data_IF_384676026578
#
_entry.id   IF_384676026578
#
_cell.length_a   1.000
_cell.length_b   1.000
_cell.length_c   1.000
_cell.angle_alpha   90.00
_cell.angle_beta   90.00
_cell.angle_gamma   90.00
#
_symmetry.space_group_name_H-M   'P 1'
#
loop_
_entity.id
_entity.type
_entity.pdbx_description
1 polymer ?
#
# COMPACT_ATOMS: atom_id res chain seq x y z
N UNK A 1 14.96 -12.10 31.97
CA UNK A 1 14.31 -11.55 31.56
C UNK A 1 13.84 -11.80 29.88
N UNK A 2 13.09 -12.32 29.23
CA UNK A 2 12.39 -12.35 28.15
C UNK A 2 12.69 -11.26 27.30
N UNK A 3 13.41 -11.47 26.32
CA UNK A 3 13.15 -10.43 25.18
C UNK A 3 12.29 -10.69 23.84
N UNK A 4 11.35 -10.56 24.45
CA UNK A 4 10.09 -10.88 24.16
C UNK A 4 9.61 -10.76 22.60
N UNK A 5 10.26 -9.85 21.91
CA UNK A 5 10.45 -9.73 20.48
C UNK A 5 11.13 -10.72 19.79
N UNK A 6 12.71 -10.96 20.01
CA UNK A 6 12.97 -12.07 19.61
C UNK A 6 12.53 -13.60 20.08
N UNK A 7 11.79 -13.75 20.92
CA UNK A 7 11.00 -14.74 20.86
C UNK A 7 9.62 -15.17 20.04
N UNK A 8 9.27 -13.68 19.85
CA UNK A 8 7.82 -13.65 18.83
C UNK A 8 8.54 -13.97 17.65
N UNK A 9 9.46 -13.55 17.45
CA UNK A 9 10.16 -13.62 15.63
C UNK A 9 10.85 -15.12 15.35
N UNK A 10 11.21 -16.14 16.29
CA UNK A 10 12.01 -17.00 16.40
C UNK A 10 10.72 -18.07 16.29
N UNK A 11 9.55 -18.07 16.99
CA UNK A 11 8.45 -18.99 17.51
C UNK A 11 7.48 -18.49 16.29
N UNK A 12 7.50 -17.40 15.59
CA UNK A 12 7.09 -17.19 14.12
C UNK A 12 7.49 -18.24 12.91
N UNK A 13 8.91 -18.22 13.33
CA UNK A 13 9.95 -19.24 12.18
C UNK A 13 9.96 -20.38 12.31
N UNK A 14 9.54 -21.40 13.63
CA UNK A 14 9.25 -22.39 14.15
C UNK A 14 8.29 -22.63 13.30
N UNK A 15 7.40 -22.07 13.28
CA UNK A 15 5.84 -22.50 12.59
C UNK A 15 5.93 -22.35 11.26
N UNK A 16 6.85 -21.32 10.77
CA UNK A 16 7.04 -21.47 9.33
C UNK A 16 6.33 -20.57 9.16
N UNK A 17 5.85 -19.41 9.57
CA UNK A 17 4.93 -18.54 9.24
C UNK A 17 5.66 -17.24 8.76
N UNK A 18 6.92 -17.07 9.08
CA UNK A 18 8.46 -16.35 7.94
C UNK A 18 9.21 -17.23 7.79
N UNK A 19 9.98 -16.02 6.86
CA UNK A 19 11.07 -16.82 6.01
C UNK A 19 12.39 -17.27 7.54
N UNK A 20 12.82 -18.56 6.85
CA UNK A 20 13.76 -18.99 8.42
C UNK A 20 15.26 -18.43 8.49
N UNK A 21 15.59 -17.22 7.35
CA UNK A 21 16.27 -16.50 7.34
C UNK A 21 15.99 -15.04 6.72
N UNK A 22 17.16 -14.01 7.24
CA UNK A 22 16.70 -12.88 6.78
C UNK A 22 16.68 -12.75 4.97
N UNK A 23 16.43 -11.87 4.41
CA UNK A 23 15.24 -10.84 5.22
C UNK A 23 13.56 -11.40 5.50
N UNK A 24 13.15 -10.75 6.98
CA UNK A 24 11.99 -11.85 7.41
C UNK A 24 10.66 -11.55 6.08
N UNK A 25 9.99 -12.48 5.97
CA UNK A 25 8.99 -12.59 4.95
C UNK A 25 8.24 -13.15 5.06
N UNK A 26 6.94 -13.06 4.74
CA UNK A 26 6.09 -14.39 4.78
C UNK A 26 5.83 -15.53 4.16
N UNK A 27 6.01 -16.28 5.06
CA UNK A 27 7.26 -17.81 4.32
C UNK A 27 5.83 -18.37 2.76
N UNK A 28 4.89 -18.19 3.24
CA UNK A 28 4.49 -19.18 2.22
C UNK A 28 2.71 -18.07 1.45
N UNK A 29 2.52 -18.51 0.44
CA UNK A 29 1.26 -17.39 -0.51
C UNK A 29 0.00 -17.94 0.69
N UNK A 30 -0.63 -18.49 1.06
CA UNK A 30 -1.65 -18.81 2.07
C UNK A 30 -1.71 -17.20 2.64
N UNK A 31 -0.56 -17.67 3.67
CA UNK A 31 -0.28 -16.32 4.87
C UNK A 31 -0.20 -15.11 4.49
N UNK A 32 0.54 -14.98 3.10
CA UNK A 32 0.54 -13.64 2.47
C UNK A 32 -0.31 -13.34 2.06
N UNK A 33 -1.81 -14.10 1.68
CA UNK A 33 -3.21 -13.54 1.24
C UNK A 33 -3.74 -13.19 3.14
N UNK A 34 -3.93 -14.80 3.63
CA UNK A 34 -4.49 -14.22 5.19
C UNK A 34 -4.56 -13.41 5.74
N UNK A 35 -3.29 -13.27 6.08
CA UNK A 35 -2.42 -12.14 7.45
C UNK A 35 -3.22 -10.94 7.14
N UNK A 36 -2.78 -9.66 6.10
CA UNK A 36 -3.09 -8.87 5.66
C UNK A 36 -4.32 -8.92 5.50
N UNK A 37 -5.23 -9.98 5.25
CA UNK A 37 -6.98 -9.63 4.88
C UNK A 37 -7.58 -9.85 6.69
N UNK A 38 -7.06 -10.61 7.39
CA UNK A 38 -7.38 -10.36 9.01
C UNK A 38 -7.10 -9.03 9.28
N UNK A 39 -5.37 -8.66 9.53
CA UNK A 39 -5.17 -6.98 9.58
C UNK A 39 -5.96 -6.09 9.45
N UNK A 40 -7.09 -6.14 8.15
CA UNK A 40 -7.45 -5.00 7.46
C UNK A 40 -9.18 -5.46 7.53
N UNK A 41 -9.39 -6.19 8.51
CA UNK A 41 -11.07 -6.23 8.60
C UNK A 41 -11.55 -5.40 8.86
N UNK A 42 -11.23 -5.43 10.43
CA UNK A 42 -11.81 -4.09 11.38
C UNK A 42 -11.95 -2.70 10.50
N UNK A 43 -10.56 -2.19 10.07
CA UNK A 43 -10.68 -1.30 9.15
C UNK A 43 -11.58 -1.14 7.94
N UNK A 44 -11.89 -2.35 7.02
CA UNK A 44 -12.47 -2.73 5.82
C UNK A 44 -13.81 -2.16 6.73
N UNK A 45 -14.78 -3.03 7.40
CA UNK A 45 -15.95 -2.69 8.50
C UNK A 45 -15.49 -0.75 8.60
N UNK A 46 -14.91 -0.41 8.66
CA UNK A 46 -15.15 1.66 9.55
C UNK A 46 -14.75 2.24 8.38
N UNK A 47 -14.67 1.57 7.08
CA UNK A 47 -14.32 2.26 6.00
C UNK A 47 -15.39 2.00 4.68
N UNK A 48 -16.21 1.26 5.13
CA UNK A 48 -17.62 1.07 4.16
C UNK A 48 -18.49 2.19 3.88
N UNK A 49 -18.68 2.28 2.89
CA UNK A 49 -19.00 3.90 2.04
C UNK A 49 -20.52 3.81 2.68
N UNK A 50 -20.84 5.14 3.32
CA UNK A 50 -22.18 5.83 3.04
C UNK A 50 -22.49 6.06 1.47
N UNK A 51 -23.26 4.81 0.84
CA UNK A 51 -23.90 5.26 -0.49
C UNK A 51 -23.55 4.85 -1.95
N UNK A 52 -24.70 4.31 -2.19
CA UNK A 52 -25.04 3.75 -3.59
C UNK A 52 -23.75 3.76 -5.05
N UNK A 53 -22.74 5.27 -4.61
CA UNK A 53 -22.57 5.54 -5.76
C UNK A 53 -20.87 5.40 -6.49
N UNK A 54 -20.61 4.15 -6.79
CA UNK A 54 -19.12 4.28 -7.07
C UNK A 54 -18.60 5.29 -8.35
N UNK A 55 -18.24 5.80 -7.49
CA UNK A 55 -17.29 7.33 -7.65
C UNK A 55 -16.08 7.13 -8.36
N UNK A 56 -15.78 6.08 -8.10
CA UNK A 56 -13.84 5.62 -8.69
C UNK A 56 -14.45 4.29 -10.40
N UNK A 57 -15.73 4.66 -10.58
CA UNK A 57 -15.93 3.98 -11.89
C UNK A 57 -16.28 4.80 -12.83
N UNK A 58 -15.17 5.45 -14.24
CA UNK A 58 -15.68 5.97 -15.16
C UNK A 58 -17.09 5.48 -15.77
N UNK A 59 -17.73 6.17 -16.90
CA UNK A 59 -18.96 5.75 -17.92
C UNK A 59 -18.82 4.90 -18.69
N UNK A 60 -17.35 4.35 -18.84
CA UNK A 60 -17.08 3.41 -19.86
C UNK A 60 -16.91 2.00 -18.96
N UNK A 61 -17.33 1.86 -17.66
CA UNK A 61 -17.15 0.73 -16.62
C UNK A 61 -15.67 0.45 -16.50
N UNK A 62 -14.48 1.55 -16.91
CA UNK A 62 -13.12 1.28 -16.11
C UNK A 62 -13.02 1.85 -14.86
N UNK A 63 -11.52 1.37 -14.25
CA UNK A 63 -11.57 2.12 -12.71
C UNK A 63 -10.62 3.56 -13.06
N UNK A 64 -11.54 4.24 -12.36
CA UNK A 64 -10.44 5.35 -12.64
C UNK A 64 -9.52 5.35 -11.27
N UNK A 65 -8.26 5.22 -11.55
CA UNK A 65 -7.07 5.49 -10.65
C UNK A 65 -6.68 6.46 -9.67
N UNK A 66 -6.74 7.63 -10.72
CA UNK A 66 -6.45 8.70 -10.40
C UNK A 66 -7.69 9.68 -9.24
N UNK A 67 -8.74 9.17 -9.08
CA UNK A 67 -10.00 9.67 -8.84
C UNK A 67 -10.10 8.56 -7.28
N UNK A 68 -9.51 7.42 -7.62
CA UNK A 68 -9.31 6.69 -6.19
C UNK A 68 -8.30 7.11 -5.59
N UNK A 69 -7.27 7.15 -5.82
CA UNK A 69 -6.30 8.01 -5.50
C UNK A 69 -6.00 9.17 -4.91
N UNK A 70 -6.60 9.90 -5.15
CA UNK A 70 -7.01 11.57 -4.57
C UNK A 70 -8.04 11.49 -3.56
N UNK A 71 -9.55 10.63 -3.74
CA UNK A 71 -10.03 10.29 -2.80
C UNK A 71 -9.23 9.75 -1.32
N UNK A 72 -8.07 8.54 -1.92
CA UNK A 72 -7.44 8.61 -0.90
C UNK A 72 -6.47 9.18 0.06
N UNK A 73 -5.91 9.94 -0.43
CA UNK A 73 -5.44 11.42 0.25
C UNK A 73 -6.02 12.07 0.75
N UNK A 74 -7.26 12.11 0.47
CA UNK A 74 -8.22 12.75 1.24
C UNK A 74 -8.58 12.27 2.82
N UNK A 75 -9.55 11.19 2.45
CA UNK A 75 -9.21 10.30 3.39
C UNK A 75 -8.05 9.80 4.42
N UNK A 76 -7.00 9.97 3.68
CA UNK A 76 -5.62 9.95 4.38
C UNK A 76 -5.30 11.03 5.58
N UNK A 77 -5.62 11.91 5.22
CA UNK A 77 -5.34 13.27 5.05
C UNK A 77 -6.45 13.19 6.53
N UNK A 78 -7.88 12.91 6.43
CA UNK A 78 -8.60 13.39 7.57
C UNK A 78 -8.28 12.26 8.88
N UNK A 79 -7.98 11.31 8.36
CA UNK A 79 -8.55 10.14 8.94
C UNK A 79 -7.05 8.88 9.97
N UNK A 80 -6.03 9.22 9.54
CA UNK A 80 -4.60 8.36 9.11
C UNK A 80 -4.47 7.99 10.53
N UNK A 81 -4.29 10.03 11.41
CA UNK A 81 -3.46 9.96 12.93
C UNK A 81 -4.48 9.17 14.08
N UNK A 82 -5.56 9.34 14.10
CA UNK A 82 -6.55 8.22 15.14
C UNK A 82 -6.01 7.10 14.53
N UNK A 83 -6.16 6.67 13.23
CA UNK A 83 -6.27 4.95 13.10
C UNK A 83 -4.73 4.28 13.10
N UNK A 84 -3.75 5.44 12.86
CA UNK A 84 -2.02 4.95 13.33
C UNK A 84 -1.64 4.87 14.67
N UNK A 85 -2.41 5.55 15.71
CA UNK A 85 -2.32 5.64 16.74
C UNK A 85 -2.94 4.49 17.63
N UNK A 86 -4.06 3.76 17.20
CA UNK A 86 -4.55 2.52 17.43
C UNK A 86 -3.47 1.13 16.97
N UNK A 87 -3.19 1.37 15.97
CA UNK A 87 -1.99 0.39 15.23
C UNK A 87 -0.65 -0.10 16.29
N UNK A 88 -0.60 -0.90 17.06
CA UNK A 88 0.62 -1.46 17.68
C UNK A 88 1.99 -1.82 16.15
N UNK A 89 1.29 -2.25 15.12
CA UNK A 89 2.26 -1.87 13.63
C UNK A 89 2.29 -0.84 13.24
N UNK A 90 2.58 0.87 13.68
CA UNK A 90 2.66 2.09 13.58
C UNK A 90 3.24 2.05 11.84
N UNK A 91 4.54 0.93 11.97
CA UNK A 91 4.98 1.14 10.22
C UNK A 91 4.23 0.69 9.51
N UNK A 92 3.36 -0.55 9.52
CA UNK A 92 2.53 -1.11 8.46
C UNK A 92 1.04 -0.29 8.34
N UNK A 93 0.87 0.32 9.58
CA UNK A 93 -0.56 1.13 9.08
C UNK A 93 -0.55 2.08 7.91
N UNK A 94 0.04 2.74 7.68
CA UNK A 94 -0.34 3.17 6.13
C UNK A 94 -0.82 2.68 4.95
N UNK A 95 0.29 1.55 4.96
CA UNK A 95 0.06 0.34 4.07
C UNK A 95 -1.41 -0.77 4.27
N UNK A 96 -1.66 -0.62 5.40
CA UNK A 96 -2.57 -1.33 5.57
C UNK A 96 -3.90 -0.40 5.15
N UNK A 97 -4.19 0.82 6.12
CA UNK A 97 -5.12 1.80 5.63
C UNK A 97 -5.39 1.77 3.81
N UNK A 98 -4.31 1.49 3.08
CA UNK A 98 -4.48 1.83 1.68
C UNK A 98 -5.30 0.74 1.29
N UNK A 99 -4.60 -0.56 1.92
CA UNK A 99 -5.08 -2.23 1.35
C UNK A 99 -6.91 -1.80 1.67
N UNK A 100 -7.13 -1.64 2.56
CA UNK A 100 -8.32 -1.47 3.39
C UNK A 100 -9.38 -0.81 2.58
N UNK A 101 -8.87 0.44 2.04
CA UNK A 101 -9.19 1.53 1.34
C UNK A 101 -9.50 0.91 0.12
N UNK A 102 -8.68 0.24 -0.21
CA UNK A 102 -8.80 -0.34 -2.18
C UNK A 102 -9.80 -1.76 -2.09
N UNK A 103 -10.11 -2.29 -0.91
CA UNK A 103 -11.52 -3.01 -0.82
C UNK A 103 -12.25 -2.89 -1.70
N UNK A 104 -12.96 -1.62 -1.78
CA UNK A 104 -14.13 -1.33 -2.63
C UNK A 104 -13.71 -1.78 -4.53
N UNK A 105 -12.91 -1.75 -4.41
CA UNK A 105 -12.24 -2.61 -6.03
C UNK A 105 -12.09 -3.85 -6.14
N UNK A 106 -12.33 -4.59 -5.34
CA UNK A 106 -12.32 -6.33 -5.23
C UNK A 106 -13.94 -6.17 -4.96
N UNK A 107 -14.17 -4.95 -3.91
CA UNK A 107 -16.05 -5.18 -3.84
C UNK A 107 -16.94 -4.95 -5.20
N UNK A 108 -16.04 -4.26 -6.27
CA UNK A 108 -16.34 -3.98 -7.53
C UNK A 108 -16.20 -4.79 -8.64
N UNK A 109 -16.22 -5.83 -8.36
CA UNK A 109 -15.43 -6.97 -8.83
C UNK A 109 -13.90 -6.91 -9.64
N UNK A 110 -13.13 -5.98 -9.30
CA UNK A 110 -11.64 -6.12 -9.29
C UNK A 110 -11.07 -7.46 -8.48
N UNK A 111 -9.86 -7.58 -8.56
CA UNK A 111 -8.61 -8.47 -8.04
C UNK A 111 -7.53 -7.37 -7.19
N UNK A 112 -6.94 -8.05 -6.29
CA UNK A 112 -5.68 -7.09 -5.76
C UNK A 112 -4.85 -7.95 -5.75
N UNK A 113 -3.31 -8.47 -6.45
CA UNK A 113 -2.26 -9.42 -5.97
C UNK A 113 -1.43 -8.76 -5.34
N UNK A 114 -1.21 -9.45 -4.35
CA UNK A 114 -0.21 -8.47 -2.91
C UNK A 114 0.92 -9.58 -2.98
N UNK A 115 2.19 -8.79 -3.21
CA UNK A 115 3.91 -9.17 -2.63
C UNK A 115 4.00 -8.59 -1.46
N UNK A 116 4.08 -9.15 -0.15
CA UNK A 116 4.22 -8.60 1.03
C UNK A 116 5.59 -9.48 0.94
N UNK A 117 6.68 -8.30 1.16
CA UNK A 117 8.00 -8.51 1.88
C UNK A 117 8.05 -7.83 2.88
N UNK A 118 8.34 -8.37 4.31
CA UNK A 118 8.51 -8.25 5.38
C UNK A 118 9.67 -7.63 5.12
N UNK A 119 10.56 -6.32 5.98
CA UNK A 119 11.84 -6.29 6.56
C UNK A 119 12.66 -5.81 5.40
N UNK A 120 11.98 -5.74 3.92
CA UNK A 120 12.62 -4.54 3.12
C UNK A 120 11.86 -3.65 2.22
N UNK A 121 10.69 -3.38 3.13
CA UNK A 121 10.03 -2.46 2.87
C UNK A 121 9.38 -2.32 1.01
N UNK A 122 9.04 -3.13 0.63
CA UNK A 122 8.17 -3.41 -0.68
C UNK A 122 6.96 -4.04 -0.48
N UNK A 123 5.81 -3.27 -0.73
CA UNK A 123 4.51 -4.12 -1.50
C UNK A 123 3.87 -3.31 -2.80
N UNK A 124 4.19 -4.43 -3.72
CA UNK A 124 3.74 -3.66 -4.74
C UNK A 124 2.58 -4.12 -6.04
N UNK A 125 1.19 -3.92 -4.95
CA UNK A 125 -0.09 -4.11 -5.40
C UNK A 125 -0.13 -4.25 -7.17
N UNK A 126 -0.75 -5.39 -7.78
CA UNK A 126 -0.92 -5.10 -8.60
C UNK A 126 -2.67 -5.27 -8.86
N UNK A 127 -3.20 -4.25 -9.66
CA UNK A 127 -4.82 -3.79 -9.71
C UNK A 127 -5.39 -4.31 -10.63
N UNK A 128 -6.35 -5.47 -10.78
CA UNK A 128 -6.63 -5.69 -11.80
C UNK A 128 -8.06 -5.53 -11.98
N UNK A 129 -8.97 -4.83 -13.19
CA UNK A 129 -10.15 -4.53 -12.92
C UNK A 129 -10.93 -4.26 -14.36
N UNK A 130 -11.96 -5.17 -14.62
CA UNK A 130 -12.71 -4.90 -16.25
C UNK A 130 -11.21 -4.99 -17.25
N UNK A 131 -10.21 -5.70 -17.20
CA UNK A 131 -9.22 -6.16 -18.04
C UNK A 131 -8.15 -5.16 -17.90
N UNK A 132 -8.06 -4.08 -16.97
CA UNK A 132 -7.21 -3.14 -16.96
C UNK A 132 -6.23 -3.52 -15.71
N UNK A 133 -4.98 -3.28 -16.18
CA UNK A 133 -3.78 -3.37 -14.68
C UNK A 133 -3.54 -2.28 -14.38
N UNK A 134 -3.17 -1.86 -13.11
CA UNK A 134 -2.52 -0.88 -12.21
C UNK A 134 -1.35 -1.80 -11.34
N UNK A 135 -0.22 -0.89 -11.31
CA UNK A 135 1.10 -1.03 -10.69
C UNK A 135 1.03 -0.23 -9.69
N UNK A 136 1.08 -0.39 -8.50
CA UNK A 136 1.13 0.41 -7.00
C UNK A 136 2.26 -0.22 -6.51
N UNK A 137 3.78 1.41 -6.59
CA UNK A 137 4.63 0.73 -5.21
C UNK A 137 4.11 1.59 -4.07
N UNK A 138 5.15 1.24 -2.88
CA UNK A 138 4.37 1.84 -1.45
C UNK A 138 5.63 2.07 -1.01
N UNK A 139 5.88 3.28 -0.63
CA UNK A 139 7.04 4.15 0.44
C UNK A 139 6.40 4.13 1.35
N UNK A 140 7.09 3.95 2.93
CA UNK A 140 7.51 5.01 3.53
C UNK A 140 8.99 6.30 3.48
N UNK A 141 8.53 7.63 3.63
CA UNK A 141 10.11 8.43 3.94
C UNK A 141 10.88 8.80 4.77
N UNK A 142 11.14 6.95 4.94
CA UNK A 142 11.92 7.18 5.99
C UNK A 142 13.05 7.57 5.77
N UNK A 143 13.50 7.69 4.62
CA UNK A 143 14.98 8.03 4.47
C UNK A 143 15.00 8.92 2.79
N UNK A 144 16.10 10.24 2.87
CA UNK A 144 15.76 11.11 1.80
C UNK A 144 16.09 10.08 0.35
N UNK A 145 16.47 8.93 0.46
CA UNK A 145 16.28 7.89 -0.85
C UNK A 145 15.55 6.93 -1.38
N UNK A 146 14.09 6.84 -0.13
CA UNK A 146 13.04 6.67 -0.32
C UNK A 146 12.52 6.44 -1.79
N UNK A 147 12.24 7.58 -2.43
CA UNK A 147 11.51 8.71 -3.50
C UNK A 147 12.44 7.58 -4.96
N UNK A 148 13.95 7.60 -5.35
CA UNK A 148 14.42 7.65 -6.30
C UNK A 148 14.81 5.78 -5.82
N UNK A 149 14.73 5.35 -4.58
CA UNK A 149 14.23 3.84 -4.58
C UNK A 149 12.98 2.97 -5.22
N UNK A 150 11.81 3.29 -4.71
CA UNK A 150 10.71 3.39 -5.16
C UNK A 150 10.57 3.50 -7.03
N UNK A 151 11.13 5.02 -7.36
CA UNK A 151 11.09 4.87 -8.92
C UNK A 151 11.91 3.79 -9.28
N UNK A 152 12.98 3.47 -8.68
CA UNK A 152 13.67 2.39 -9.56
C UNK A 152 13.53 0.73 -9.36
N UNK A 153 12.41 0.87 -8.51
CA UNK A 153 11.62 -0.68 -8.08
C UNK A 153 10.36 -0.57 -8.85
N UNK A 154 9.52 0.15 -9.23
CA UNK A 154 8.34 0.44 -9.59
C UNK A 154 8.89 0.09 -11.52
N UNK A 155 10.07 0.71 -12.00
CA UNK A 155 10.17 0.91 -13.51
C UNK A 155 10.48 -0.55 -13.53
N UNK A 156 11.42 -1.59 -12.67
CA UNK A 156 11.89 -2.81 -12.80
C UNK A 156 10.38 -3.79 -12.84
N UNK A 157 9.50 -3.73 -11.93
CA UNK A 157 8.07 -4.14 -12.02
C UNK A 157 7.51 -4.34 -12.78
N UNK A 158 7.01 -3.13 -13.70
CA UNK A 158 6.63 -2.19 -14.84
C UNK A 158 7.11 -3.32 -16.35
N UNK A 159 8.82 -3.26 -16.25
CA UNK A 159 8.94 -4.01 -16.94
C UNK A 159 8.95 -5.72 -17.64
N UNK A 160 8.78 -6.04 -16.06
CA UNK A 160 9.07 -7.78 -15.75
C UNK A 160 6.87 -7.80 -16.20
N UNK A 161 6.67 -6.92 -15.99
CA UNK A 161 4.90 -7.16 -16.96
C UNK A 161 4.74 -6.40 -18.09
N UNK A 162 5.50 -5.83 -18.88
CA UNK A 162 5.75 -4.99 -20.39
C UNK A 162 4.55 -3.75 -20.23
N UNK A 163 5.03 -3.63 -18.61
CA UNK A 163 3.81 -2.38 -18.95
C UNK A 163 4.70 -0.75 -19.10
N UNK A 164 4.37 0.41 -18.91
CA UNK A 164 4.47 1.71 -18.99
C UNK A 164 4.48 2.85 -18.44
N UNK A 165 3.15 2.17 -17.47
CA UNK A 165 2.66 3.23 -16.53
C UNK A 165 2.49 2.63 -15.07
N UNK A 166 3.09 3.56 -13.96
CA UNK A 166 2.23 2.85 -12.46
C UNK A 166 2.59 3.94 -11.27
N UNK A 167 2.11 3.38 -10.58
CA UNK A 167 2.05 4.61 -9.04
C UNK A 167 2.69 4.51 -8.34
N UNK A 168 3.32 5.78 -8.12
CA UNK A 168 4.30 5.73 -6.42
C UNK A 168 3.65 6.13 -5.61
N UNK A 169 3.42 5.35 -4.60
CA UNK A 169 2.78 5.95 -3.33
C UNK A 169 4.11 6.13 -2.41
N UNK A 170 4.16 7.65 -1.48
CA UNK A 170 4.92 8.08 -0.52
C UNK A 170 4.19 8.56 0.69
N UNK A 171 4.61 7.94 1.43
CA UNK A 171 3.86 8.22 2.87
C UNK A 171 4.81 8.78 3.75
N UNK A 172 4.28 10.07 4.05
CA UNK A 172 4.70 10.86 4.99
C UNK A 172 4.78 10.17 6.43
N UNK A 173 5.99 9.94 7.55
CA UNK A 173 5.57 9.32 8.31
C UNK A 173 5.98 10.70 9.72
N UNK A 174 6.05 11.68 9.29
CA UNK A 174 6.38 12.98 10.74
C UNK A 174 4.85 13.08 11.04
N UNK A 175 4.42 13.44 12.11
CA UNK A 175 3.34 13.86 12.19
C UNK A 175 3.11 15.40 11.40
N UNK A 176 1.52 15.59 11.49
CA UNK A 176 1.00 16.99 11.13
C UNK A 176 1.23 17.83 11.73
N UNK A 177 1.93 18.17 13.01
CA UNK A 177 2.39 19.04 13.64
C UNK A 177 3.93 19.06 13.41
N UNK A 178 4.33 18.48 12.75
CA UNK A 178 5.86 18.81 12.06
C UNK A 178 5.66 19.25 10.99
N UNK A 179 5.07 18.31 9.74
CA UNK A 179 4.86 18.77 8.57
C UNK A 179 3.42 19.02 8.19
N UNK A 180 2.51 19.83 8.14
CA UNK A 180 1.76 20.34 7.87
C UNK A 180 0.81 19.17 7.08
N UNK A 181 -0.56 18.87 6.41
CA UNK A 181 -0.98 18.24 5.59
C UNK A 181 -0.81 18.99 4.17
N UNK A 182 -0.98 20.24 3.93
CA UNK A 182 -0.91 21.07 2.69
C UNK A 182 0.65 21.00 2.26
N UNK A 183 1.69 20.32 3.01
CA UNK A 183 2.87 20.50 2.36
C UNK A 183 3.49 18.98 2.05
N UNK A 184 2.40 18.10 2.56
CA UNK A 184 3.09 16.74 2.34
C UNK A 184 2.06 16.30 1.08
N UNK A 185 0.66 16.48 1.11
CA UNK A 185 -0.02 16.16 -0.27
C UNK A 185 0.28 16.57 -1.45
N UNK A 186 1.22 15.68 -2.39
CA UNK A 186 1.32 15.95 -4.03
C UNK A 186 0.98 14.55 -4.67
N UNK A 187 1.12 15.62 -6.04
CA UNK A 187 0.43 14.87 -7.18
C UNK A 187 1.95 15.17 -8.16
N UNK A 188 2.68 14.28 -8.70
CA UNK A 188 3.34 14.49 -10.09
C UNK A 188 3.54 13.63 -10.56
N UNK A 189 2.95 13.98 -12.47
CA UNK A 189 3.39 12.74 -13.07
C UNK A 189 4.95 13.00 -14.14
N UNK A 190 5.99 12.22 -13.79
CA UNK A 190 7.29 12.45 -13.91
C UNK A 190 7.47 10.83 -15.36
N UNK A 191 8.44 11.06 -16.56
CA UNK A 191 9.01 10.29 -16.83
C UNK A 191 10.39 9.32 -15.42
N UNK A 192 10.65 8.11 -15.62
CA UNK A 192 11.55 7.27 -14.87
C UNK A 192 11.95 6.56 -15.85
N UNK A 193 12.92 6.10 -16.33
CA UNK A 193 13.72 5.05 -17.38
C UNK A 193 12.48 4.67 -18.42
N UNK A 194 12.10 5.36 -18.71
CA UNK A 194 10.81 5.26 -20.09
C UNK A 194 9.85 5.11 -19.27
N UNK A 195 9.30 5.02 -18.17
CA UNK A 195 8.09 4.48 -17.79
C UNK A 195 7.19 5.74 -17.10
N UNK A 196 5.75 6.46 -17.78
CA UNK A 196 5.39 7.42 -16.82
C UNK A 196 4.60 6.54 -15.55
N UNK A 197 4.79 7.89 -14.06
CA UNK A 197 5.27 7.37 -13.07
C UNK A 197 4.49 8.46 -12.48
N UNK A 198 3.18 8.35 -11.97
CA UNK A 198 2.23 9.12 -11.05
C UNK A 198 2.96 9.26 -9.99
N UNK A 199 3.22 9.82 -9.20
CA UNK A 199 4.12 9.95 -7.65
C UNK A 199 2.91 10.71 -6.82
N UNK A 200 2.03 10.21 -5.80
CA UNK A 200 1.13 10.31 -5.09
C UNK A 200 1.84 10.68 -3.75
N UNK A 201 1.72 11.66 -3.18
CA UNK A 201 2.57 12.09 -1.41
C UNK A 201 1.50 12.40 -0.99
N UNK A 202 1.37 11.70 0.54
CA UNK A 202 0.47 12.02 1.55
C UNK A 202 1.17 11.38 2.91
#
# INVERSE_FOLDING_TARGET
MFDNYDDSLLYCRDLGIISETKPIRIANEIYREIIPRVLNRNLQDSIEEEGETKWYIKSNGKLDMDNLLKAFQEFYSENSEVWLERFDYKEAGPHLLLMAFLQRVINGGGRINREMAVGTGRTDLLIEFNGDKFVLELKLKRMPSARQKGLDQISRYLDTLGMTKGYLILFEIKPSSIIPWETRVKWEDISHQNKNITIVEM
#
